data_IF_619476073657
#
_entry.id   IF_619476073657
#
_cell.length_a   1.000
_cell.length_b   1.000
_cell.length_c   1.000
_cell.angle_alpha   90.00
_cell.angle_beta   90.00
_cell.angle_gamma   90.00
#
_symmetry.space_group_name_H-M   'P 1'
#
loop_
_entity.id
_entity.type
_entity.pdbx_description
1 polymer ?
#
# COMPACT_ATOMS: atom_id res chain seq x y z
N UNK A 1 1.01 -1.90 1.64
CA UNK A 1 0.92 -1.26 2.79
C UNK A 1 2.23 -1.82 3.48
N UNK A 2 2.73 -0.32 4.39
CA UNK A 2 3.91 -0.14 4.91
C UNK A 2 4.30 -1.03 6.42
N UNK A 3 4.03 -2.05 6.31
CA UNK A 3 3.72 -3.25 6.80
C UNK A 3 4.10 -4.37 6.25
N UNK A 4 5.11 -4.86 5.27
CA UNK A 4 6.28 -5.99 4.51
C UNK A 4 5.04 -6.18 3.81
N UNK A 5 3.40 -6.07 3.62
CA UNK A 5 2.54 -7.16 3.40
C UNK A 5 2.25 -6.23 1.63
N UNK A 6 2.15 -7.11 0.69
CA UNK A 6 1.67 -7.24 -0.45
C UNK A 6 0.19 -7.33 -1.01
N UNK A 7 -0.29 -6.61 -1.47
CA UNK A 7 -1.55 -6.66 -2.26
C UNK A 7 -1.50 -8.18 -2.46
N UNK A 8 -2.84 -8.63 -3.03
CA UNK A 8 -3.33 -10.44 -3.40
C UNK A 8 -3.94 -9.64 -4.49
N UNK A 9 -4.66 -8.46 -4.50
CA UNK A 9 -5.95 -7.99 -5.18
C UNK A 9 -5.73 -6.21 -5.02
N UNK A 10 -5.26 -5.82 -6.23
CA UNK A 10 -5.38 -3.74 -5.96
C UNK A 10 -5.57 -3.51 -7.92
N UNK A 11 -6.28 -2.64 -7.82
CA UNK A 11 -6.52 -2.17 -9.11
C UNK A 11 -6.32 -0.56 -8.88
N UNK A 12 -5.98 0.30 -9.55
CA UNK A 12 -5.83 1.48 -10.07
C UNK A 12 -6.66 2.07 -10.02
N UNK A 13 -6.99 3.33 -9.78
CA UNK A 13 -7.68 4.08 -10.40
C UNK A 13 -7.84 4.63 -12.29
N UNK A 14 -8.34 4.66 -13.03
CA UNK A 14 -8.18 5.22 -14.15
C UNK A 14 -7.59 6.66 -14.22
N UNK A 15 -8.07 7.61 -13.24
CA UNK A 15 -7.76 8.77 -13.35
C UNK A 15 -6.81 8.80 -11.86
N UNK A 16 -6.51 10.21 -11.87
CA UNK A 16 -5.56 10.51 -10.85
C UNK A 16 -6.58 10.99 -9.45
N UNK A 17 -6.64 10.51 -8.12
CA UNK A 17 -6.83 11.05 -6.92
C UNK A 17 -6.46 12.26 -6.51
N UNK A 18 -7.38 13.22 -5.82
CA UNK A 18 -6.67 13.99 -4.92
C UNK A 18 -6.24 13.83 -4.12
N UNK A 19 -6.59 12.84 -2.90
CA UNK A 19 -5.82 12.18 -1.85
C UNK A 19 -4.73 10.94 -1.75
N UNK A 20 -4.50 10.62 -2.74
CA UNK A 20 -3.19 9.68 -3.07
C UNK A 20 -2.71 10.02 -3.85
N UNK A 21 -1.15 9.56 -3.74
CA UNK A 21 -0.33 9.71 -4.91
C UNK A 21 -0.56 8.52 -5.93
N UNK A 22 -0.36 8.88 -7.36
CA UNK A 22 -0.28 7.89 -7.91
C UNK A 22 0.67 6.88 -7.56
N UNK A 23 0.34 5.15 -8.44
CA UNK A 23 1.19 4.34 -8.03
C UNK A 23 0.64 3.67 -6.31
N UNK A 24 -0.11 4.55 -5.72
CA UNK A 24 -0.02 4.37 -4.25
C UNK A 24 -1.83 3.96 -4.19
N UNK A 25 -2.32 4.44 -4.50
CA UNK A 25 -3.86 4.42 -4.52
C UNK A 25 -4.70 2.91 -4.37
N UNK A 26 -6.01 2.61 -4.37
CA UNK A 26 -6.43 1.14 -4.95
C UNK A 26 -8.25 1.74 -5.08
N UNK A 27 -8.83 1.29 -6.01
CA UNK A 27 -10.06 1.45 -6.51
C UNK A 27 -10.90 0.30 -5.61
N UNK A 28 -11.82 0.51 -5.31
CA UNK A 28 -12.77 -0.35 -4.36
C UNK A 28 -14.37 0.03 -5.25
N UNK A 29 -15.00 -1.01 -6.02
CA UNK A 29 -16.34 -0.84 -6.25
C UNK A 29 -17.39 -2.07 -6.19
N UNK A 30 -18.11 -1.74 -5.13
CA UNK A 30 -19.18 -2.83 -4.55
C UNK A 30 -19.62 -3.96 -5.81
N UNK A 31 -19.53 -5.07 -5.32
CA UNK A 31 -20.03 -6.13 -6.29
C UNK A 31 -18.93 -6.65 -7.26
N UNK A 32 -18.02 -5.61 -7.55
CA UNK A 32 -16.87 -6.26 -8.99
C UNK A 32 -14.93 -5.38 -8.61
N UNK A 33 -14.80 -4.78 -7.95
CA UNK A 33 -13.49 -4.75 -7.37
C UNK A 33 -13.41 -4.47 -6.12
N UNK A 34 -12.40 -5.53 -5.41
CA UNK A 34 -12.16 -5.31 -4.12
C UNK A 34 -10.62 -5.24 -4.17
N UNK A 35 -9.85 -4.79 -2.67
CA UNK A 35 -8.79 -4.77 -2.22
C UNK A 35 -8.19 -5.84 -1.09
N UNK A 36 -7.11 -6.64 -1.25
CA UNK A 36 -7.08 -7.87 -0.68
C UNK A 36 -5.97 -7.69 -0.46
N UNK A 37 -5.50 -8.16 0.70
CA UNK A 37 -4.10 -8.71 1.24
C UNK A 37 -4.39 -10.12 1.99
N UNK A 38 -3.58 -10.79 2.02
CA UNK A 38 -2.49 -11.90 3.13
C UNK A 38 -1.82 -11.52 3.96
N UNK A 39 -2.20 -11.47 5.31
CA UNK A 39 -1.37 -11.66 6.43
C UNK A 39 -0.31 -13.23 6.28
N UNK A 40 0.59 -12.11 5.87
CA UNK A 40 1.79 -13.21 5.83
C UNK A 40 2.53 -13.42 7.25
N UNK A 41 2.36 -12.61 8.11
CA UNK A 41 2.99 -13.32 9.22
C UNK A 41 3.02 -14.21 9.85
N UNK A 42 3.50 -14.59 10.76
CA UNK A 42 2.87 -16.35 12.11
C UNK A 42 2.16 -15.64 13.07
N UNK A 43 1.68 -14.07 13.27
CA UNK A 43 1.18 -13.65 14.49
C UNK A 43 0.02 -13.11 13.64
N UNK A 44 -1.26 -12.80 14.20
CA UNK A 44 -2.35 -11.67 14.35
C UNK A 44 -2.15 -10.63 13.83
N UNK A 45 -2.73 -10.08 12.91
CA UNK A 45 -3.15 -8.63 12.66
C UNK A 45 -4.55 -8.31 13.47
N UNK A 46 -4.35 -7.05 14.06
CA UNK A 46 -5.59 -6.38 14.47
C UNK A 46 -6.03 -5.33 13.83
N UNK A 47 -7.26 -4.93 12.93
CA UNK A 47 -7.63 -3.90 12.87
C UNK A 47 -8.64 -3.46 13.42
N UNK A 48 -8.43 -2.20 13.37
CA UNK A 48 -9.58 -1.54 14.53
C UNK A 48 -10.11 -0.13 13.69
N UNK A 49 -11.45 -0.24 13.46
CA UNK A 49 -12.20 0.86 12.45
C UNK A 49 -12.78 1.90 13.63
N UNK A 50 -12.89 2.55 13.24
CA UNK A 50 -13.86 3.77 14.17
C UNK A 50 -14.38 4.91 13.19
N UNK A 51 -15.01 5.84 13.43
CA UNK A 51 -15.88 6.89 12.93
C UNK A 51 -15.35 8.54 14.48
N UNK A 52 -14.67 9.30 14.08
CA UNK A 52 -14.19 10.40 14.92
C UNK A 52 -15.14 11.20 15.25
N UNK A 53 -15.48 12.03 15.87
CA UNK A 53 -16.68 13.01 16.40
C UNK A 53 -17.05 14.01 15.45
N UNK A 54 -15.58 14.34 14.43
CA UNK A 54 -15.43 15.04 13.25
C UNK A 54 -15.59 14.53 11.98
N UNK A 55 -16.46 13.08 12.26
CA UNK A 55 -17.00 12.51 11.01
C UNK A 55 -15.70 11.86 9.97
N UNK A 56 -14.94 11.61 11.10
CA UNK A 56 -13.34 10.88 9.77
C UNK A 56 -13.52 9.76 10.11
N UNK A 57 -13.52 8.75 9.15
CA UNK A 57 -13.57 7.52 9.66
C UNK A 57 -11.60 6.90 9.59
N UNK A 58 -11.29 6.31 10.68
CA UNK A 58 -9.99 6.10 10.95
C UNK A 58 -9.77 4.05 11.02
N UNK A 59 -8.64 3.60 10.00
CA UNK A 59 -8.57 2.23 10.62
C UNK A 59 -7.16 2.34 10.96
N UNK A 60 -7.06 1.83 12.54
CA UNK A 60 -6.14 1.71 12.69
C UNK A 60 -5.24 -0.21 12.62
N UNK A 61 -3.85 -0.49 12.48
CA UNK A 61 -3.20 -1.67 11.99
C UNK A 61 -2.56 -1.61 12.51
N UNK A 62 -2.95 -2.95 13.14
CA UNK A 62 -2.26 -3.33 14.91
C UNK A 62 -1.03 -4.44 14.38
N UNK A 63 0.04 -4.88 15.20
CA UNK A 63 0.65 -6.16 14.96
C UNK A 63 2.34 -6.51 15.42
N UNK A 64 2.68 -7.62 15.82
CA UNK A 64 3.67 -7.73 16.84
C UNK A 64 4.99 -6.75 15.92
N UNK A 65 5.66 -5.91 16.43
CA UNK A 65 6.61 -5.01 16.02
C UNK A 65 7.76 -5.30 16.05
N UNK A 66 7.89 -6.50 17.61
CA UNK A 66 9.28 -6.97 17.50
C UNK A 66 9.60 -8.26 16.93
N UNK A 67 8.63 -9.64 16.35
CA UNK A 67 8.51 -10.50 15.50
C UNK A 67 9.03 -9.44 14.07
N UNK A 68 8.71 -8.41 14.05
CA UNK A 68 9.07 -7.70 12.46
C UNK A 68 10.85 -7.54 12.51
N UNK A 69 11.63 -7.61 13.50
CA UNK A 69 12.70 -8.01 13.59
C UNK A 69 13.58 -6.63 13.19
N UNK A 70 12.84 -5.22 14.12
CA UNK A 70 13.13 -4.27 13.16
C UNK A 70 13.61 -3.58 11.67
N UNK A 71 12.25 -4.74 11.20
CA UNK A 71 12.75 -4.28 9.61
C UNK A 71 11.24 -2.66 9.37
N UNK A 72 11.42 -2.03 8.92
CA UNK A 72 10.62 -0.62 8.30
C UNK A 72 10.18 -0.76 7.12
N UNK A 73 8.88 -0.28 6.85
CA UNK A 73 8.43 -0.47 4.98
C UNK A 73 8.15 0.67 4.36
N UNK A 74 8.66 1.28 3.31
CA UNK A 74 7.83 2.55 2.95
C UNK A 74 7.55 2.04 1.33
N UNK A 75 6.53 2.54 0.95
CA UNK A 75 6.26 2.36 -0.63
C UNK A 75 6.35 3.33 -1.28
N UNK A 76 7.15 3.39 -2.14
CA UNK A 76 7.72 4.10 -3.47
C UNK A 76 7.27 3.96 -4.85
N UNK A 77 6.58 5.46 -5.34
CA UNK A 77 5.97 4.91 -6.67
C UNK A 77 7.15 5.84 -7.38
N UNK A 78 7.40 5.10 -8.84
CA UNK A 78 8.26 5.86 -9.47
C UNK A 78 7.87 6.17 -11.02
N UNK A 79 7.25 7.29 -11.75
CA UNK A 79 6.89 7.62 -13.08
C UNK A 79 7.89 7.12 -14.23
N UNK A 80 7.88 6.14 -15.43
CA UNK A 80 7.86 5.70 -16.54
C UNK A 80 8.87 6.92 -17.26
N UNK A 81 9.94 7.42 -16.92
CA UNK A 81 10.49 8.53 -17.98
C UNK A 81 10.15 8.74 -19.26
N UNK A 82 9.70 7.98 -19.82
CA UNK A 82 9.27 8.03 -21.37
C UNK A 82 7.76 7.90 -21.38
N UNK A 83 6.87 7.76 -20.26
CA UNK A 83 5.12 7.83 -20.31
C UNK A 83 5.03 8.13 -18.78
N UNK A 84 4.93 9.39 -18.06
CA UNK A 84 4.64 9.93 -16.68
C UNK A 84 3.14 9.27 -16.43
N UNK A 85 2.52 8.63 -17.43
CA UNK A 85 0.93 8.17 -16.69
C UNK A 85 1.65 6.56 -16.71
N UNK A 86 2.56 6.29 -16.82
CA UNK A 86 2.96 4.48 -16.15
C UNK A 86 3.44 4.77 -15.54
N UNK A 87 3.17 4.15 -13.88
CA UNK A 87 3.92 4.32 -12.53
C UNK A 87 4.52 2.46 -11.92
N UNK A 88 5.30 2.88 -11.81
CA UNK A 88 6.03 1.97 -10.80
C UNK A 88 5.85 1.90 -9.51
N UNK A 89 5.33 0.81 -8.99
CA UNK A 89 5.17 0.80 -7.39
C UNK A 89 6.23 -0.23 -6.35
N UNK A 90 6.56 0.41 -5.70
CA UNK A 90 8.06 -0.91 -5.12
C UNK A 90 7.59 -0.20 -3.30
N UNK A 91 7.55 -2.09 -2.77
CA UNK A 91 7.88 -2.34 -1.39
C UNK A 91 9.32 -2.01 -1.05
N UNK A 92 9.79 -0.72 -0.75
CA UNK A 92 10.94 -0.77 0.09
C UNK A 92 11.41 -1.87 1.50
N UNK A 93 12.61 -1.98 1.79
CA UNK A 93 12.28 -2.67 3.43
C UNK A 93 13.43 -2.10 3.87
N UNK A 94 13.78 -1.42 4.91
CA UNK A 94 14.76 -0.96 5.60
C UNK A 94 15.32 -1.79 6.86
N UNK A 95 16.48 -1.78 6.99
CA UNK A 95 16.90 -2.35 8.56
C UNK A 95 17.90 -1.53 9.17
N UNK A 96 17.57 -1.03 10.06
CA UNK A 96 18.64 -0.32 10.92
C UNK A 96 18.60 1.64 10.20
N UNK A 97 17.50 1.80 9.49
CA UNK A 97 17.80 3.10 8.91
C UNK A 97 18.03 2.43 7.05
N UNK A 98 18.59 1.68 7.03
CA UNK A 98 19.23 1.17 5.66
C UNK A 98 18.10 0.11 5.02
N UNK A 99 18.12 1.04 3.50
CA UNK A 99 17.87 0.10 2.32
C UNK A 99 18.40 -1.14 2.15
N UNK A 100 17.72 -2.79 2.32
CA UNK A 100 18.15 -3.90 2.34
C UNK A 100 17.52 -4.64 1.28
N UNK A 101 16.23 -4.11 0.90
CA UNK A 101 15.55 -4.23 -0.53
C UNK A 101 14.46 -3.49 -1.26
N UNK A 102 14.58 -3.52 -2.56
CA UNK A 102 13.39 -2.82 -3.72
C UNK A 102 12.99 -4.09 -3.96
N UNK A 103 11.39 -3.61 -4.22
CA UNK A 103 10.69 -4.83 -4.72
C UNK A 103 9.56 -4.24 -5.38
N UNK A 104 9.15 -4.49 -7.10
CA UNK A 104 8.49 -3.95 -7.86
C UNK A 104 7.36 -4.82 -7.23
N UNK A 105 6.09 -4.18 -6.96
CA UNK A 105 4.84 -4.80 -6.38
C UNK A 105 3.77 -4.29 -7.41
N UNK A 106 3.74 -3.19 -8.30
CA UNK A 106 2.55 -3.12 -9.31
C UNK A 106 3.28 -2.54 -10.36
N UNK A 107 2.57 -2.29 -11.34
CA UNK A 107 2.99 -1.12 -12.67
C UNK A 107 1.44 -0.71 -12.69
N UNK A 108 1.00 0.63 -13.11
CA UNK A 108 0.04 1.22 -12.94
C UNK A 108 -0.10 1.78 -14.26
N UNK A 109 -1.59 2.02 -14.96
CA UNK A 109 -1.57 2.91 -15.95
C UNK A 109 -2.55 3.97 -15.82
N UNK A 110 -2.57 4.88 -15.83
CA UNK A 110 -3.86 6.04 -15.83
C UNK A 110 -4.38 6.86 -17.51
N UNK A 111 -5.10 6.32 -17.18
CA UNK A 111 -5.59 6.93 -18.79
C UNK A 111 -7.54 7.63 -18.12
N UNK A 112 -7.30 8.85 -19.38
CA UNK A 112 -8.29 9.81 -19.15
C UNK A 112 -9.45 9.43 -19.71
#
# INVERSE_FOLDING_TARGET
MRAGIKSVERHNHSMQTSYSPLGLDATVAWGSLDYKFKNTYDFPIYIEGYITKDKNIVFNVYGNKEAMGGKTYELYAQANPNNSKEIRSYLITYQNGIEIKRENIATDVYKK
#
